data_IF_686845992238
#
_entry.id   IF_686845992238
#
_cell.length_a   1.000
_cell.length_b   1.000
_cell.length_c   1.000
_cell.angle_alpha   90.00
_cell.angle_beta   90.00
_cell.angle_gamma   90.00
#
_symmetry.space_group_name_H-M   'P 1'
#
loop_
_entity.id
_entity.type
_entity.pdbx_description
1 polymer ?
#
# COMPACT_ATOMS: atom_id res chain seq x y z
N UNK A 1 -25.64 -0.41 5.86
CA UNK A 1 -24.65 0.42 6.52
C UNK A 1 -22.95 -0.05 5.78
N UNK A 2 -22.30 0.79 5.47
CA UNK A 2 -20.56 0.47 4.73
C UNK A 2 -19.92 0.04 6.24
N UNK A 3 -19.03 -1.05 6.36
CA UNK A 3 -18.67 -1.60 6.63
C UNK A 3 -17.06 -1.33 6.43
N UNK A 4 -16.47 -1.30 5.86
CA UNK A 4 -14.86 -0.86 5.32
C UNK A 4 -14.54 -0.73 3.69
N UNK A 5 -13.50 -0.71 3.27
CA UNK A 5 -13.22 -1.01 2.10
C UNK A 5 -12.52 -2.03 1.32
N UNK A 6 -12.54 -2.50 0.46
CA UNK A 6 -12.67 -3.79 -0.24
C UNK A 6 -10.97 -2.71 -1.46
N UNK A 7 -10.26 -3.74 -1.83
CA UNK A 7 -9.40 -3.42 -2.95
C UNK A 7 -8.63 -4.62 -3.72
N UNK A 8 -8.91 -4.35 -4.78
CA UNK A 8 -8.18 -5.42 -5.82
C UNK A 8 -6.93 -4.83 -6.71
N UNK A 9 -6.17 -5.45 -6.52
CA UNK A 9 -4.78 -4.98 -7.53
C UNK A 9 -4.81 -6.47 -8.99
N UNK A 10 -5.07 -5.67 -9.89
CA UNK A 10 -4.81 -6.41 -11.16
C UNK A 10 -3.15 -6.11 -12.05
N UNK A 11 -3.06 -7.77 -11.57
CA UNK A 11 -1.69 -8.21 -11.70
C UNK A 11 -1.34 -9.08 -13.25
N UNK A 12 -0.33 -9.20 -13.77
CA UNK A 12 -0.21 -10.27 -14.84
C UNK A 12 0.36 -11.46 -13.93
N UNK A 13 0.94 -11.31 -12.32
CA UNK A 13 1.41 -12.24 -12.13
C UNK A 13 0.67 -12.53 -10.55
N UNK A 14 -0.85 -13.11 -10.74
CA UNK A 14 -1.52 -13.23 -9.35
C UNK A 14 -0.97 -14.05 -8.19
N UNK A 15 -0.66 -15.11 -8.97
CA UNK A 15 0.01 -16.11 -7.65
C UNK A 15 1.59 -15.35 -6.97
N UNK A 16 2.17 -14.96 -7.90
CA UNK A 16 3.87 -14.57 -7.14
C UNK A 16 3.14 -13.04 -6.66
N UNK A 17 2.04 -12.08 -6.98
CA UNK A 17 1.88 -11.29 -5.97
C UNK A 17 0.64 -11.88 -4.97
N UNK A 18 0.33 -12.76 -4.62
CA UNK A 18 -0.62 -13.55 -2.96
C UNK A 18 0.66 -14.15 -2.58
N UNK A 19 1.88 -14.94 -3.13
CA UNK A 19 3.11 -15.24 -2.05
C UNK A 19 3.90 -14.09 -1.67
N UNK A 20 4.16 -12.83 -2.09
CA UNK A 20 4.83 -11.93 -1.89
C UNK A 20 3.90 -11.36 -0.65
N UNK A 21 2.67 -11.10 -0.99
CA UNK A 21 1.71 -10.42 0.28
C UNK A 21 1.85 -10.89 1.39
N UNK A 22 1.69 -12.37 1.11
CA UNK A 22 1.62 -13.25 2.20
C UNK A 22 3.19 -13.75 2.85
N UNK A 23 4.21 -13.72 2.20
CA UNK A 23 5.82 -14.37 2.93
C UNK A 23 6.44 -13.30 3.50
N UNK A 24 6.47 -11.75 2.49
CA UNK A 24 7.45 -10.94 2.47
C UNK A 24 6.25 -9.91 3.27
N UNK A 25 5.80 -9.65 3.42
CA UNK A 25 4.55 -8.40 3.78
C UNK A 25 4.04 -8.69 4.83
N UNK A 26 4.39 -10.38 5.28
CA UNK A 26 3.67 -10.51 6.20
C UNK A 26 2.06 -10.22 6.31
N UNK A 27 1.17 -10.17 5.84
CA UNK A 27 -0.22 -9.82 5.70
C UNK A 27 -1.05 -11.33 5.95
N UNK A 28 -1.84 -11.00 7.19
CA UNK A 28 -3.52 -11.75 7.58
C UNK A 28 -3.82 -12.38 5.96
N UNK A 29 -4.27 -13.45 6.08
CA UNK A 29 -4.96 -13.68 4.93
C UNK A 29 -5.85 -14.70 5.23
N UNK A 30 -6.58 -15.23 4.34
CA UNK A 30 -7.76 -16.56 4.43
C UNK A 30 -7.69 -17.25 2.69
N UNK A 31 -7.65 -18.37 2.95
CA UNK A 31 -7.93 -18.92 1.55
C UNK A 31 -9.12 -19.34 0.88
N UNK A 32 -10.16 -18.80 0.13
CA UNK A 32 -11.06 -19.09 -0.23
C UNK A 32 -11.65 -19.61 -0.83
N UNK A 33 -10.61 -21.06 -1.88
CA UNK A 33 -10.43 -21.65 -2.72
C UNK A 33 -9.39 -21.49 -3.36
N UNK A 34 -8.47 -22.96 -4.00
CA UNK A 34 -8.21 -22.66 -4.62
C UNK A 34 -6.80 -21.91 -4.79
N UNK A 35 -6.31 -21.52 -3.81
CA UNK A 35 -5.36 -20.27 -3.50
C UNK A 35 -5.34 -19.29 -3.31
N UNK A 36 -6.88 -18.91 -3.54
CA UNK A 36 -7.38 -17.59 -3.83
C UNK A 36 -7.50 -17.29 -2.53
N UNK A 37 -6.17 -16.07 -1.99
CA UNK A 37 -6.22 -15.49 -0.84
C UNK A 37 -7.02 -13.84 -0.92
N UNK A 38 -7.66 -13.74 0.24
CA UNK A 38 -7.86 -12.86 0.99
C UNK A 38 -6.91 -12.00 1.87
N UNK A 39 -6.43 -11.01 1.70
CA UNK A 39 -5.78 -10.17 2.85
C UNK A 39 -6.83 -8.98 3.62
N UNK A 40 -6.52 -9.43 4.80
CA UNK A 40 -7.37 -8.84 5.94
C UNK A 40 -6.41 -7.96 6.67
N UNK A 41 -6.93 -6.65 6.28
CA UNK A 41 -5.96 -5.42 7.12
C UNK A 41 -7.23 -4.63 8.05
N UNK A 42 -7.08 -4.60 9.12
CA UNK A 42 -8.28 -4.35 9.87
C UNK A 42 -8.64 -2.74 9.90
N UNK A 43 -7.26 -2.20 9.46
CA UNK A 43 -7.08 -0.27 9.22
C UNK A 43 -7.58 -0.37 7.64
N UNK A 44 -8.19 1.19 7.89
CA UNK A 44 -8.09 1.97 6.48
C UNK A 44 -8.32 3.30 6.74
N UNK A 45 -8.15 4.05 5.81
CA UNK A 45 -8.43 5.40 5.69
C UNK A 45 -8.44 5.54 4.09
N UNK A 46 -9.33 7.14 3.35
CA UNK A 46 -9.89 7.17 2.30
C UNK A 46 -9.64 8.67 2.59
N UNK A 47 -9.08 9.39 0.94
CA UNK A 47 -9.11 10.65 0.87
C UNK A 47 -9.44 11.19 -0.61
N UNK A 48 -9.69 12.02 -0.54
CA UNK A 48 -9.87 12.88 -1.70
C UNK A 48 -9.15 13.99 -2.35
N UNK A 49 -8.38 13.83 -3.18
CA UNK A 49 -7.15 14.45 -3.72
C UNK A 49 -7.27 14.97 -5.09
N UNK A 50 -7.73 16.64 -5.26
CA UNK A 50 -8.30 17.01 -6.94
C UNK A 50 -7.13 16.31 -7.81
N UNK A 51 -7.82 16.03 -8.88
CA UNK A 51 -7.57 16.11 -10.28
C UNK A 51 -6.41 16.86 -10.72
N UNK A 52 -6.61 18.28 -10.53
CA UNK A 52 -5.66 19.23 -11.01
C UNK A 52 -5.69 20.32 -9.53
N UNK A 53 -4.42 20.17 -8.90
CA UNK A 53 -4.41 21.04 -7.77
C UNK A 53 -3.07 22.11 -7.89
N UNK A 54 -3.41 22.98 -9.64
CA UNK A 54 -2.66 23.75 -10.17
C UNK A 54 -0.89 23.66 -9.22
N UNK A 55 -0.33 22.61 -9.17
CA UNK A 55 1.05 22.61 -8.78
C UNK A 55 1.22 20.76 -9.35
N UNK A 56 0.57 20.20 -10.21
CA UNK A 56 0.97 19.43 -11.13
C UNK A 56 1.39 17.86 -10.23
N UNK A 57 0.22 17.93 -9.26
CA UNK A 57 0.49 16.61 -8.21
C UNK A 57 -1.13 15.56 -8.85
N UNK A 58 -1.77 16.45 -9.49
CA UNK A 58 -3.21 15.65 -9.85
C UNK A 58 -2.69 14.61 -10.58
N UNK A 59 -4.29 13.70 -10.91
CA UNK A 59 -4.17 12.51 -11.87
C UNK A 59 -5.68 12.50 -12.36
N UNK A 60 -5.84 11.65 -13.58
CA UNK A 60 -7.12 12.18 -14.28
C UNK A 60 -8.27 11.49 -13.29
N UNK A 61 -9.42 12.37 -13.08
CA UNK A 61 -10.57 12.19 -12.04
C UNK A 61 -10.99 10.53 -12.12
N UNK A 62 -10.92 9.41 -11.89
CA UNK A 62 -11.37 8.49 -11.47
C UNK A 62 -10.19 7.43 -11.03
N UNK A 63 -9.23 8.00 -10.87
CA UNK A 63 -7.68 7.45 -10.53
C UNK A 63 -8.28 7.12 -9.29
N UNK A 64 -7.60 5.94 -9.06
CA UNK A 64 -7.87 5.42 -7.91
C UNK A 64 -5.98 5.05 -7.58
N UNK A 65 -5.85 5.16 -6.22
CA UNK A 65 -4.33 4.52 -5.46
C UNK A 65 -4.71 3.94 -4.17
N UNK A 66 -3.55 2.81 -4.33
CA UNK A 66 -3.22 2.10 -2.67
C UNK A 66 -1.98 2.38 -2.31
N UNK A 67 -2.40 2.98 -0.90
CA UNK A 67 -1.04 2.84 -0.52
C UNK A 67 -0.87 2.19 1.34
N UNK A 68 0.15 1.31 0.98
CA UNK A 68 0.58 1.10 2.81
C UNK A 68 0.94 1.76 3.94
N UNK A 69 0.30 1.55 5.32
CA UNK A 69 0.87 2.74 6.21
C UNK A 69 1.66 1.95 7.33
N UNK A 70 2.39 2.33 8.03
CA UNK A 70 3.35 2.23 9.23
C UNK A 70 3.53 3.23 9.75
N UNK A 71 3.98 2.87 11.14
CA UNK A 71 3.88 3.71 12.63
C UNK A 71 5.38 4.11 12.51
N UNK A 72 6.33 3.81 11.86
CA UNK A 72 7.88 3.85 11.68
C UNK A 72 8.61 2.98 10.44
N UNK A 73 8.66 3.84 9.38
CA UNK A 73 9.23 3.52 8.31
C UNK A 73 10.17 3.37 8.09
N UNK A 74 11.39 4.11 9.12
CA UNK A 74 12.58 3.60 8.83
C UNK A 74 12.91 2.12 9.06
N UNK A 75 12.29 1.98 10.46
CA UNK A 75 11.94 0.53 10.92
C UNK A 75 11.41 -0.60 9.90
N UNK A 76 10.18 -0.20 9.09
CA UNK A 76 9.54 -0.75 8.23
C UNK A 76 10.49 -1.14 7.12
N UNK A 77 10.66 -0.23 6.50
CA UNK A 77 11.41 -0.64 5.43
C UNK A 77 13.25 -1.33 5.34
N UNK A 78 13.36 -1.04 6.58
CA UNK A 78 14.85 -1.76 6.79
C UNK A 78 14.70 -3.10 7.08
N UNK A 79 13.45 -3.96 7.78
CA UNK A 79 12.77 -4.70 8.13
C UNK A 79 12.09 -5.70 6.73
N UNK A 80 11.40 -4.94 5.81
CA UNK A 80 10.93 -6.02 4.43
C UNK A 80 12.67 -5.57 3.78
N UNK A 81 13.04 -4.85 3.34
CA UNK A 81 14.10 -5.24 3.08
C UNK A 81 15.00 -6.39 3.65
N UNK A 82 15.13 -6.43 4.72
CA UNK A 82 15.47 -8.26 4.81
C UNK A 82 14.36 -9.31 4.57
N UNK A 83 13.78 -8.88 4.12
CA UNK A 83 12.84 -10.10 3.48
C UNK A 83 12.93 -9.97 2.36
N UNK A 84 13.82 -9.46 1.58
CA UNK A 84 14.21 -9.15 0.04
C UNK A 84 12.93 -7.90 -0.61
N UNK A 85 12.30 -7.19 -0.37
CA UNK A 85 11.68 -6.02 -0.63
C UNK A 85 12.50 -5.12 -0.98
N UNK A 86 12.08 -4.98 -2.72
CA UNK A 86 13.22 -4.16 -2.89
C UNK A 86 12.13 -2.56 -3.28
N UNK A 87 13.34 -1.59 -3.00
CA UNK A 87 12.65 0.43 -2.35
C UNK A 87 13.25 0.84 -3.98
N UNK A 88 12.95 1.62 -4.90
CA UNK A 88 12.46 2.06 -5.42
C UNK A 88 13.55 3.42 -5.15
N UNK A 89 13.73 3.85 -4.38
CA UNK A 89 14.37 5.19 -3.63
C UNK A 89 14.16 5.09 -2.34
N UNK A 90 14.50 6.57 -1.78
CA UNK A 90 15.03 6.85 -0.20
C UNK A 90 13.73 7.33 0.52
N UNK A 91 13.36 7.45 1.49
CA UNK A 91 11.93 8.00 2.47
C UNK A 91 12.27 9.05 2.25
N UNK A 92 11.41 10.11 1.59
CA UNK A 92 11.30 11.05 1.27
C UNK A 92 9.53 12.03 2.35
N UNK A 93 10.16 13.36 2.79
CA UNK A 93 9.17 13.90 3.00
C UNK A 93 8.26 14.68 2.31
N UNK A 94 6.35 13.94 1.94
CA UNK A 94 5.51 14.45 1.16
C UNK A 94 4.58 15.66 1.72
N UNK A 95 5.06 16.00 2.70
CA UNK A 95 3.86 17.68 3.37
C UNK A 95 3.37 16.53 4.36
N UNK A 96 2.24 15.75 4.14
CA UNK A 96 1.23 15.08 5.05
C UNK A 96 1.67 13.78 5.74
N UNK A 97 2.76 12.99 4.78
CA UNK A 97 3.47 12.17 5.44
C UNK A 97 5.04 11.69 4.60
N UNK A 98 5.91 10.54 5.83
CA UNK A 98 6.93 10.48 4.96
C UNK A 98 6.78 9.31 4.16
N UNK A 99 7.22 9.23 2.79
CA UNK A 99 7.17 7.93 2.26
C UNK A 99 8.02 7.49 1.24
N UNK A 100 7.99 6.37 1.05
CA UNK A 100 9.00 5.69 -0.27
C UNK A 100 7.74 4.94 -1.23
N UNK A 101 8.80 4.14 -1.94
CA UNK A 101 8.03 2.64 -2.84
C UNK A 101 8.40 1.73 -2.75
N UNK A 102 8.07 0.86 -3.20
CA UNK A 102 8.54 -0.49 -2.92
C UNK A 102 7.86 -1.62 -4.41
N UNK A 103 8.36 -2.39 -5.05
CA UNK A 103 8.07 -3.03 -6.26
C UNK A 103 7.20 -4.41 -5.84
N UNK A 104 5.93 -4.80 -6.31
CA UNK A 104 5.79 -6.07 -6.34
C UNK A 104 5.63 -6.87 -7.33
N UNK A 105 5.48 -8.14 -7.30
CA UNK A 105 5.59 -8.56 -8.75
C UNK A 105 4.49 -8.51 -9.96
N UNK A 106 4.28 -8.59 -11.12
CA UNK A 106 3.56 -7.98 -12.22
C UNK A 106 4.05 -6.17 -12.17
N UNK A 107 5.09 -6.18 -11.95
CA UNK A 107 5.88 -4.60 -12.44
C UNK A 107 4.75 -3.59 -11.54
N UNK A 108 4.14 -3.74 -10.35
CA UNK A 108 3.59 -3.07 -9.41
C UNK A 108 4.46 -2.30 -8.68
N UNK A 109 4.01 -0.76 -8.31
CA UNK A 109 4.60 -0.14 -8.15
C UNK A 109 3.84 0.43 -6.60
N UNK A 110 4.18 0.40 -5.19
CA UNK A 110 3.40 1.41 -4.37
C UNK A 110 4.34 1.53 -3.51
N UNK A 111 3.19 2.65 -2.46
CA UNK A 111 4.05 3.73 -1.49
C UNK A 111 3.26 2.95 -0.27
N UNK A 112 4.54 3.19 0.52
CA UNK A 112 4.81 2.78 1.82
C UNK A 112 4.58 4.13 2.28
N UNK A 113 3.62 4.61 3.47
CA UNK A 113 3.66 5.95 3.96
C UNK A 113 3.54 5.62 6.02
N UNK A 114 4.42 6.97 6.49
CA UNK A 114 4.06 6.62 7.42
C UNK A 114 3.32 8.47 7.88
N UNK A 115 2.10 8.76 8.13
CA UNK A 115 1.25 9.51 7.97
C UNK A 115 2.17 10.83 9.36
N UNK A 116 1.99 12.06 9.03
CA UNK A 116 2.46 12.95 9.54
C UNK A 116 1.13 12.81 11.14
N UNK A 117 -0.06 12.94 10.24
CA UNK A 117 -1.42 12.91 11.07
C UNK A 117 -1.54 12.35 12.31
N UNK A 118 -2.72 12.12 12.98
CA UNK A 118 -3.17 11.12 13.75
C UNK A 118 -4.27 10.92 12.97
N UNK A 119 -4.31 9.17 13.06
CA UNK A 119 -5.77 8.54 12.29
C UNK A 119 -6.78 8.41 13.68
N UNK A 120 -7.68 9.32 13.47
CA UNK A 120 -8.66 8.64 13.67
C UNK A 120 -9.01 7.18 14.63
N UNK A 121 -9.88 7.49 15.82
CA UNK A 121 -10.14 5.75 16.25
C UNK A 121 -11.29 5.45 16.07
N UNK A 122 -11.90 5.35 14.86
CA UNK A 122 -13.13 4.87 14.13
C UNK A 122 -14.45 4.82 14.99
#
# INVERSE_FOLDING_TARGET
MIKGVHTMFYTSQPEALRAFLRDKLGLPHTDIGDGWLIFDLPEADMGCHPADDGEGHGKPSGTHEISFYCDDIEKTVEELRGRGVEFTGGIEDVGYARATFFKMPGDLSVQLYQPHYTKGSG
#
